data_IF_595663449130
#
_entry.id   IF_595663449130
#
_cell.length_a   1.000
_cell.length_b   1.000
_cell.length_c   1.000
_cell.angle_alpha   90.00
_cell.angle_beta   90.00
_cell.angle_gamma   90.00
#
_symmetry.space_group_name_H-M   'P 1'
#
loop_
_entity.id
_entity.type
_entity.pdbx_description
1 polymer ?
#
# COMPACT_ATOMS: atom_id res chain seq x y z
N UNK A 1 -20.22 -11.02 2.67
CA UNK A 1 -19.77 -11.48 1.61
C UNK A 1 -18.58 -9.97 1.67
N UNK A 2 -17.13 -10.10 2.24
CA UNK A 2 -16.19 -9.01 1.52
C UNK A 2 -16.11 -8.57 0.47
N UNK A 3 -15.85 -7.63 -0.36
CA UNK A 3 -15.38 -7.18 -1.96
C UNK A 3 -14.99 -8.74 -2.59
N UNK A 4 -15.21 -9.38 -3.38
CA UNK A 4 -14.06 -9.87 -3.74
C UNK A 4 -12.33 -9.85 -4.09
N UNK A 5 -11.86 -10.75 -4.15
CA UNK A 5 -10.25 -9.86 -4.94
C UNK A 5 -10.35 -10.41 -6.85
N UNK A 6 -9.81 -8.95 -7.14
CA UNK A 6 -10.20 -8.62 -8.44
C UNK A 6 -8.79 -8.62 -9.15
N UNK A 7 -8.80 -8.97 -10.27
CA UNK A 7 -7.24 -8.82 -11.11
C UNK A 7 -7.02 -7.58 -11.34
N UNK A 8 -7.34 -6.35 -10.74
CA UNK A 8 -6.90 -5.36 -9.93
C UNK A 8 -6.19 -5.12 -8.80
N UNK A 9 -6.54 -5.75 -7.73
CA UNK A 9 -6.18 -6.05 -6.49
C UNK A 9 -4.80 -6.69 -7.09
N UNK A 10 -5.00 -7.87 -7.90
CA UNK A 10 -3.36 -8.60 -8.22
C UNK A 10 -2.36 -7.92 -8.93
N UNK A 11 -3.30 -6.82 -9.73
CA UNK A 11 -2.11 -6.00 -10.31
C UNK A 11 -1.69 -5.08 -9.42
N UNK A 12 -2.00 -4.38 -8.69
CA UNK A 12 -1.58 -3.11 -7.80
C UNK A 12 -0.80 -4.03 -6.62
N UNK A 13 -1.13 -5.45 -5.91
CA UNK A 13 -0.20 -6.02 -5.26
C UNK A 13 1.05 -6.61 -5.97
N UNK A 14 1.42 -6.81 -7.32
CA UNK A 14 2.06 -6.98 -8.18
C UNK A 14 3.15 -6.00 -8.13
N UNK A 15 2.25 -4.86 -8.89
CA UNK A 15 3.06 -3.17 -8.81
C UNK A 15 3.86 -2.66 -7.57
N UNK A 16 3.04 -3.30 -6.42
CA UNK A 16 3.33 -2.75 -4.97
C UNK A 16 4.94 -3.73 -4.94
N UNK A 17 4.99 -4.92 -4.68
CA UNK A 17 6.03 -5.36 -5.08
C UNK A 17 7.29 -5.60 -5.89
N UNK A 18 7.04 -5.00 -6.86
CA UNK A 18 8.20 -4.68 -8.31
C UNK A 18 8.76 -2.90 -7.10
N UNK A 19 7.96 -2.37 -7.35
CA UNK A 19 8.96 -1.08 -6.65
C UNK A 19 9.50 -1.42 -4.88
N UNK A 20 8.75 -2.16 -4.63
CA UNK A 20 9.92 -2.79 -3.43
C UNK A 20 10.46 -3.69 -3.53
N UNK A 21 11.04 -4.27 -4.47
CA UNK A 21 12.25 -4.69 -5.01
C UNK A 21 12.88 -3.58 -5.85
N UNK A 22 12.46 -2.58 -6.64
CA UNK A 22 13.58 -2.05 -7.26
C UNK A 22 14.16 -0.85 -6.00
N UNK A 23 13.23 -0.62 -5.13
CA UNK A 23 14.16 0.39 -4.10
C UNK A 23 14.69 -0.39 -2.91
N UNK A 24 14.92 -1.46 -3.13
CA UNK A 24 15.00 -2.44 -1.94
C UNK A 24 14.57 -2.34 -0.63
N UNK A 25 12.87 -2.24 -0.58
CA UNK A 25 11.74 -1.33 0.46
C UNK A 25 11.41 -3.10 0.90
N UNK A 26 10.95 -3.23 1.96
CA UNK A 26 9.84 -3.70 2.47
C UNK A 26 8.45 -3.57 1.85
N UNK A 27 7.31 -4.30 1.42
CA UNK A 27 6.10 -3.70 0.17
C UNK A 27 5.07 -2.86 1.54
N UNK A 28 5.69 -3.28 2.47
CA UNK A 28 4.51 -2.46 3.78
C UNK A 28 5.28 -0.84 4.03
N UNK A 29 6.74 -0.87 3.06
CA UNK A 29 7.17 0.58 3.11
C UNK A 29 6.21 1.18 1.79
N UNK A 30 5.99 0.45 0.83
CA UNK A 30 5.39 1.15 -0.31
C UNK A 30 4.23 1.69 -0.36
N UNK A 31 3.44 1.04 0.45
CA UNK A 31 2.20 0.83 0.60
C UNK A 31 1.85 2.07 2.06
N UNK A 32 2.39 2.52 2.73
CA UNK A 32 2.25 3.29 4.11
C UNK A 32 2.63 4.62 3.45
N UNK A 33 3.65 4.50 2.70
CA UNK A 33 4.85 6.12 1.64
C UNK A 33 3.21 6.69 0.89
N UNK A 34 2.68 5.55 0.45
CA UNK A 34 1.90 5.54 -0.39
C UNK A 34 0.53 6.42 -0.09
N UNK A 35 0.18 6.06 1.02
CA UNK A 35 -1.46 6.66 2.08
C UNK A 35 -0.66 7.50 2.28
N UNK A 36 0.64 8.32 3.48
CA UNK A 36 1.20 9.25 3.71
C UNK A 36 1.23 10.52 1.77
N UNK A 37 1.36 9.86 1.35
CA UNK A 37 1.56 10.80 0.02
C UNK A 37 0.09 11.21 -0.51
N UNK A 38 -1.08 10.72 -0.23
CA UNK A 38 -2.05 11.17 -0.31
C UNK A 38 -2.78 11.96 0.99
N UNK A 39 -2.09 12.30 1.98
CA UNK A 39 -2.25 13.25 3.06
C UNK A 39 -3.05 12.34 4.17
N UNK A 40 -2.90 10.79 4.05
CA UNK A 40 -3.42 10.09 5.04
C UNK A 40 -2.28 10.12 6.51
N UNK A 41 -2.95 10.29 7.28
CA UNK A 41 -2.29 9.55 8.60
C UNK A 41 -2.79 7.84 8.80
N UNK A 42 -1.74 7.14 8.48
CA UNK A 42 -2.55 5.64 8.61
C UNK A 42 -1.73 5.33 10.36
N UNK A 43 -3.14 4.23 10.56
CA UNK A 43 -3.02 3.96 12.10
C UNK A 43 -2.86 2.28 11.93
N UNK A 44 -2.02 2.23 11.95
CA UNK A 44 -1.16 0.58 11.65
C UNK A 44 -1.55 -0.39 12.91
N UNK A 45 -2.35 -1.39 12.91
CA UNK A 45 -2.07 -1.82 14.07
C UNK A 45 -1.26 -3.47 13.54
N UNK A 46 -0.59 -3.43 14.66
CA UNK A 46 0.61 -4.57 15.10
C UNK A 46 0.47 -5.51 16.28
N UNK A 47 0.75 -6.72 15.90
CA UNK A 47 0.77 -8.01 16.69
C UNK A 47 2.30 -8.42 17.20
N UNK A 48 3.57 -7.51 16.70
CA UNK A 48 4.55 -7.91 17.36
C UNK A 48 5.22 -6.45 16.97
N UNK A 49 6.67 -6.37 17.64
CA UNK A 49 7.62 -5.44 18.03
C UNK A 49 7.85 -4.99 16.43
N UNK A 50 8.54 -6.61 15.69
CA UNK A 50 9.31 -6.38 13.98
C UNK A 50 8.05 -5.61 13.55
N UNK A 51 6.63 -5.54 13.24
CA UNK A 51 6.14 -4.79 12.62
C UNK A 51 5.53 -3.47 12.83
N UNK A 52 5.79 -3.44 14.08
CA UNK A 52 5.80 -1.85 14.19
C UNK A 52 7.13 -1.17 14.27
N UNK A 53 8.57 -1.66 14.44
CA UNK A 53 9.37 -1.26 13.64
C UNK A 53 9.76 -1.10 12.09
N UNK A 54 9.07 -1.73 11.44
CA UNK A 54 8.40 -2.07 9.69
C UNK A 54 7.74 -0.71 9.71
N UNK A 55 6.63 -0.60 10.60
CA UNK A 55 5.63 0.94 10.25
C UNK A 55 6.76 1.92 10.15
N UNK A 56 7.37 2.16 11.06
CA UNK A 56 8.22 3.22 11.94
C UNK A 56 9.10 3.67 10.98
N UNK A 57 9.99 2.82 9.98
CA UNK A 57 11.06 2.85 9.43
C UNK A 57 10.37 3.37 7.75
N UNK A 58 9.38 4.29 7.69
CA UNK A 58 9.06 4.61 6.84
C UNK A 58 9.35 6.59 6.34
N UNK A 59 9.84 6.52 7.84
CA UNK A 59 11.11 7.82 7.98
C UNK A 59 11.80 8.11 6.75
N UNK A 60 11.80 9.20 5.65
CA UNK A 60 12.77 10.24 5.04
C UNK A 60 12.44 8.81 3.68
N UNK A 61 11.04 8.24 3.56
CA UNK A 61 10.86 7.41 2.07
C UNK A 61 10.01 8.31 1.41
N UNK A 62 10.25 8.83 0.36
CA UNK A 62 8.98 8.66 -0.63
C UNK A 62 9.10 7.99 -1.79
N UNK A 63 7.99 8.30 -2.47
CA UNK A 63 7.09 7.71 -3.71
C UNK A 63 7.15 9.06 -4.60
N UNK A 64 7.64 9.11 -6.41
CA UNK A 64 7.62 10.23 -6.65
C UNK A 64 6.38 10.32 -7.81
N UNK A 65 6.13 11.13 -8.21
CA UNK A 65 4.72 11.41 -9.05
C UNK A 65 4.34 9.83 -10.19
N UNK A 66 5.40 9.57 -10.88
CA UNK A 66 5.39 8.69 -12.00
C UNK A 66 5.07 7.28 -10.49
N UNK A 67 5.63 6.92 -9.85
CA UNK A 67 5.58 5.58 -8.87
C UNK A 67 3.87 5.71 -8.17
N UNK A 68 3.74 6.78 -7.71
CA UNK A 68 1.86 7.21 -6.81
C UNK A 68 0.80 7.32 -8.71
N UNK A 69 1.46 7.37 -9.93
CA UNK A 69 0.31 7.47 -11.14
C UNK A 69 0.28 5.57 -11.15
N UNK A 70 1.72 5.21 -11.34
CA UNK A 70 2.00 3.92 -11.65
C UNK A 70 1.11 2.51 -10.40
N UNK A 71 1.22 3.32 -9.28
CA UNK A 71 0.30 2.08 -8.15
C UNK A 71 -1.43 2.14 -8.36
N UNK A 72 -1.81 3.19 -8.70
CA UNK A 72 -2.85 3.78 -8.73
C UNK A 72 -3.48 3.34 -10.45
N UNK A 73 -3.00 3.93 -11.28
CA UNK A 73 -3.37 3.09 -12.42
C UNK A 73 -4.68 2.14 -12.90
N UNK A 74 -3.92 0.54 -12.18
CA UNK A 74 -5.04 -0.36 -11.95
C UNK A 74 -6.03 -0.25 -11.28
N UNK A 75 -6.20 0.76 -10.12
CA UNK A 75 -7.64 0.60 -9.60
C UNK A 75 -8.76 0.75 -10.52
N UNK A 76 -9.56 0.43 -9.82
CA UNK A 76 -10.94 -0.20 -9.77
C UNK A 76 -11.90 0.23 -8.72
N UNK A 77 -13.43 0.98 -8.61
CA UNK A 77 -13.95 1.21 -7.67
C UNK A 77 -14.28 0.16 -7.09
N UNK A 78 -14.82 -0.17 -5.88
CA UNK A 78 -15.02 -1.44 -4.79
C UNK A 78 -16.79 -1.06 -4.22
N UNK A 79 -17.23 -1.86 -4.45
CA UNK A 79 -18.74 -2.55 -3.87
C UNK A 79 -18.12 -2.12 -2.59
N UNK A 80 -19.80 -1.56 -2.18
CA UNK A 80 -19.95 -1.48 -0.28
C UNK A 80 -20.02 -2.97 0.30
N UNK A 81 -19.31 -3.19 0.80
CA UNK A 81 -18.89 -4.51 1.53
C UNK A 81 -19.40 -4.53 3.40
N UNK A 82 -19.91 -5.54 3.86
CA UNK A 82 -19.90 -5.11 5.03
C UNK A 82 -21.62 -4.24 5.94
N UNK A 83 -22.27 -3.92 4.97
CA UNK A 83 -23.59 -3.15 5.26
C UNK A 83 -24.78 -4.50 5.30
N UNK A 84 -25.36 -4.61 6.37
CA UNK A 84 -26.25 -5.19 6.97
C UNK A 84 -27.05 -4.97 7.56
#
# INVERSE_FOLDING_TARGET
MGSAFTEADEAIVKRVEQLAKEKGWKMVHVALVWLRSKGAVPFVGATSVEKLEDAADIRGKSLTEKEIEFLEEPYVPKRIAGHF
#
